data_IF_387359832456
#
_entry.id   IF_387359832456
#
_cell.length_a   1.000
_cell.length_b   1.000
_cell.length_c   1.000
_cell.angle_alpha   90.00
_cell.angle_beta   90.00
_cell.angle_gamma   90.00
#
_symmetry.space_group_name_H-M   'P 1'
#
loop_
_entity.id
_entity.type
_entity.pdbx_description
1 polymer ?
#
# COMPACT_ATOMS: atom_id res chain seq x y z
N UNK A 1 -31.45 10.74 29.90
CA UNK A 1 -31.23 9.20 29.41
C UNK A 1 -30.06 10.46 28.89
N UNK A 2 -29.03 10.70 29.24
CA UNK A 2 -27.77 11.63 28.77
C UNK A 2 -27.69 10.71 27.51
N UNK A 3 -27.16 11.30 26.27
CA UNK A 3 -26.45 10.99 25.40
C UNK A 3 -25.31 10.04 25.49
N UNK A 4 -24.75 9.01 25.25
CA UNK A 4 -23.27 7.90 25.25
C UNK A 4 -22.40 8.86 24.72
N UNK A 5 -21.23 9.51 25.05
CA UNK A 5 -20.27 9.78 24.44
C UNK A 5 -19.96 9.38 22.65
N UNK A 6 -20.51 8.16 22.83
CA UNK A 6 -20.35 6.96 21.49
C UNK A 6 -21.47 7.54 20.99
N UNK A 7 -22.71 8.03 21.18
CA UNK A 7 -23.55 8.78 20.46
C UNK A 7 -23.04 10.21 19.59
N UNK A 8 -22.38 10.42 20.27
CA UNK A 8 -21.62 12.22 20.15
C UNK A 8 -20.93 12.28 18.98
N UNK A 9 -19.55 10.61 18.98
CA UNK A 9 -18.86 10.98 17.95
C UNK A 9 -19.39 10.46 16.92
N UNK A 10 -20.49 9.29 17.11
CA UNK A 10 -20.77 8.86 16.18
C UNK A 10 -21.76 9.77 15.36
N UNK A 11 -22.55 10.89 15.60
CA UNK A 11 -23.20 12.01 15.00
C UNK A 11 -22.30 13.21 14.27
N UNK A 12 -21.13 13.50 14.91
CA UNK A 12 -19.98 13.90 14.47
C UNK A 12 -19.29 13.95 13.64
N UNK A 13 -18.85 12.11 13.26
CA UNK A 13 -18.72 11.62 12.16
C UNK A 13 -19.69 11.33 11.12
N UNK A 14 -20.78 11.54 10.94
CA UNK A 14 -21.98 11.85 10.54
C UNK A 14 -22.11 13.26 9.62
N UNK A 15 -21.72 14.24 10.71
CA UNK A 15 -21.55 15.58 9.83
C UNK A 15 -20.35 15.71 9.51
N UNK A 16 -19.31 14.68 9.42
CA UNK A 16 -17.79 15.22 8.98
C UNK A 16 -17.99 14.32 7.34
N UNK A 17 -18.81 13.71 7.39
CA UNK A 17 -19.11 12.84 5.90
C UNK A 17 -19.84 14.06 5.16
N UNK A 18 -20.89 14.61 5.66
CA UNK A 18 -21.73 15.00 4.87
C UNK A 18 -20.91 16.58 4.34
N UNK A 19 -20.10 17.16 5.00
CA UNK A 19 -19.15 18.51 4.49
C UNK A 19 -18.06 17.91 4.36
N UNK A 20 -18.46 16.38 3.19
CA UNK A 20 -17.01 16.18 2.82
C UNK A 20 -15.52 16.31 3.44
N UNK A 21 -15.37 16.54 4.79
CA UNK A 21 -14.20 16.71 5.54
C UNK A 21 -13.13 15.00 5.53
N UNK A 22 -14.50 13.90 5.54
CA UNK A 22 -13.59 12.51 5.71
C UNK A 22 -13.28 12.66 4.13
N UNK A 23 -12.26 12.77 3.10
CA UNK A 23 -11.97 12.29 2.44
C UNK A 23 -11.56 10.79 2.48
N UNK A 24 -11.99 9.94 1.70
CA UNK A 24 -11.83 8.81 1.69
C UNK A 24 -10.46 8.32 1.04
N UNK A 25 -9.76 8.36 1.84
CA UNK A 25 -8.33 7.96 1.22
C UNK A 25 -8.48 6.70 0.59
N UNK A 26 -8.31 6.79 -0.84
CA UNK A 26 -8.73 5.86 -1.64
C UNK A 26 -7.08 5.05 -1.48
N UNK A 27 -7.75 3.92 -1.14
CA UNK A 27 -6.69 2.73 -0.95
C UNK A 27 -6.24 3.17 -2.11
N UNK A 28 -4.56 2.88 -3.11
CA UNK A 28 -4.08 2.40 -3.96
C UNK A 28 -4.42 1.32 -4.30
N UNK A 29 -4.24 1.24 -5.80
CA UNK A 29 -4.72 -0.81 -6.22
C UNK A 29 -3.89 -1.79 -6.06
N UNK A 30 -4.04 -2.65 -5.04
CA UNK A 30 -2.95 -3.61 -5.06
C UNK A 30 -2.65 -3.85 -6.32
N UNK A 31 -1.62 -3.64 -6.39
CA UNK A 31 -1.05 -3.64 -7.98
C UNK A 31 0.58 -5.20 -7.86
N UNK A 32 0.20 -6.17 -8.17
CA UNK A 32 1.04 -7.29 -7.97
C UNK A 32 2.23 -7.22 -9.25
N UNK A 33 3.69 -8.15 -9.02
CA UNK A 33 4.57 -7.91 -9.95
C UNK A 33 4.82 -9.73 -9.87
N UNK A 34 5.26 -10.07 -10.80
CA UNK A 34 6.58 -11.04 -10.69
C UNK A 34 7.96 -11.08 -11.69
N UNK A 35 8.34 -11.41 -10.39
CA UNK A 35 10.04 -11.85 -10.55
C UNK A 35 10.26 -12.52 -11.71
N UNK A 36 11.06 -12.43 -12.81
CA UNK A 36 11.86 -13.01 -13.87
C UNK A 36 12.28 -14.33 -13.78
N UNK A 37 12.77 -14.26 -12.74
CA UNK A 37 13.94 -14.93 -12.55
C UNK A 37 13.25 -16.54 -11.83
N UNK A 38 12.84 -15.92 -10.91
CA UNK A 38 12.16 -17.16 -9.89
C UNK A 38 10.34 -16.98 -10.14
N UNK A 39 9.29 -16.39 -10.99
CA UNK A 39 8.00 -16.09 -11.71
C UNK A 39 7.17 -16.56 -10.04
N UNK A 40 8.05 -15.81 -8.95
CA UNK A 40 7.04 -15.04 -7.71
C UNK A 40 6.07 -14.42 -7.97
N UNK A 41 4.89 -14.33 -8.31
CA UNK A 41 4.06 -13.20 -7.44
C UNK A 41 4.33 -12.32 -6.21
N UNK A 42 4.50 -11.17 -6.68
CA UNK A 42 4.88 -9.83 -4.98
C UNK A 42 4.06 -8.85 -5.30
N UNK A 43 4.22 -8.31 -3.90
CA UNK A 43 2.56 -7.25 -4.08
C UNK A 43 3.15 -5.87 -4.09
N UNK A 44 3.07 -5.17 -5.24
CA UNK A 44 3.97 -3.63 -5.12
C UNK A 44 3.34 -3.05 -4.58
N UNK A 45 4.13 -2.14 -3.74
CA UNK A 45 3.69 -1.29 -2.67
C UNK A 45 4.57 0.41 -3.22
N UNK A 46 4.13 1.43 -2.08
CA UNK A 46 4.59 2.69 -2.61
C UNK A 46 6.08 3.12 -2.48
N UNK A 47 6.87 2.02 -1.08
CA UNK A 47 7.91 1.50 -1.56
C UNK A 47 8.54 0.47 -1.76
N UNK A 48 7.84 -0.60 -2.50
CA UNK A 48 8.47 -1.49 -3.23
C UNK A 48 9.38 -2.82 -2.20
N UNK A 49 9.29 -2.17 -0.83
CA UNK A 49 9.85 -3.35 0.03
C UNK A 49 10.04 -4.99 0.01
N UNK A 50 8.52 -5.07 -0.13
CA UNK A 50 8.54 -6.91 -0.66
C UNK A 50 9.31 -7.53 -1.90
N UNK A 51 9.19 -6.73 -2.89
CA UNK A 51 10.52 -6.64 -4.26
C UNK A 51 11.70 -6.57 -3.59
N UNK A 52 12.30 -5.64 -3.18
CA UNK A 52 13.41 -5.55 -2.51
C UNK A 52 14.35 -6.24 -1.78
N UNK A 53 13.24 -7.00 -0.62
CA UNK A 53 13.39 -8.05 0.48
C UNK A 53 13.46 -9.39 -0.74
N UNK A 54 12.65 -9.43 -1.28
CA UNK A 54 12.82 -10.83 -2.20
C UNK A 54 14.22 -10.89 -3.07
N UNK A 55 14.74 -9.68 -3.67
CA UNK A 55 16.12 -9.30 -4.42
C UNK A 55 16.70 -9.55 -3.86
N UNK A 56 16.94 -9.31 -2.57
CA UNK A 56 18.01 -9.03 -1.59
C UNK A 56 18.12 -10.76 -0.96
N UNK A 57 16.89 -11.47 -0.28
CA UNK A 57 17.09 -12.89 -0.12
C UNK A 57 17.13 -13.73 -1.15
N UNK A 58 16.51 -13.66 -2.00
CA UNK A 58 17.02 -14.80 -3.13
C UNK A 58 17.23 -14.32 -4.49
N UNK A 59 17.47 -13.63 -4.87
CA UNK A 59 18.51 -12.95 -5.53
C UNK A 59 19.51 -12.03 -5.50
N UNK A 60 20.52 -12.18 -4.71
CA UNK A 60 21.61 -11.47 -4.15
C UNK A 60 22.67 -10.63 -5.05
N UNK A 61 22.72 -11.61 -6.01
CA UNK A 61 23.76 -11.49 -7.03
C UNK A 61 23.07 -10.78 -8.65
N UNK A 62 21.75 -10.40 -8.39
CA UNK A 62 20.95 -9.69 -9.05
C UNK A 62 20.31 -8.29 -9.20
N UNK A 63 20.39 -7.21 -10.19
CA UNK A 63 19.65 -5.89 -9.86
C UNK A 63 18.24 -6.60 -9.70
N UNK A 64 17.54 -5.07 -9.15
CA UNK A 64 16.21 -4.91 -8.89
C UNK A 64 15.69 -5.13 -10.60
N UNK A 65 16.16 -3.84 -11.32
CA UNK A 65 15.60 -3.95 -12.48
C UNK A 65 15.73 -5.70 -13.09
N UNK A 66 16.63 -6.83 -12.76
CA UNK A 66 16.43 -8.21 -13.62
C UNK A 66 15.51 -9.22 -13.09
N UNK A 67 15.43 -8.59 -11.86
CA UNK A 67 13.97 -9.08 -11.48
C UNK A 67 12.76 -8.27 -11.92
N UNK A 68 12.59 -7.49 -11.91
CA UNK A 68 11.40 -6.91 -11.95
C UNK A 68 12.21 -5.82 -12.62
N UNK A 69 11.51 -5.35 -14.18
CA UNK A 69 12.09 -4.85 -15.05
C UNK A 69 10.55 -4.34 -15.32
N UNK A 70 10.83 -2.29 -14.95
CA UNK A 70 9.98 -1.59 -15.20
C UNK A 70 9.52 -0.91 -13.78
N UNK A 71 9.73 -1.89 -13.05
CA UNK A 71 9.44 -0.99 -11.51
C UNK A 71 10.72 -0.31 -11.11
N UNK A 72 10.88 1.21 -11.14
CA UNK A 72 11.35 1.76 -10.62
C UNK A 72 11.36 2.21 -8.95
N UNK A 73 12.35 2.06 -8.09
CA UNK A 73 12.34 2.22 -6.71
C UNK A 73 12.57 3.68 -6.74
N UNK A 74 11.59 4.55 -6.74
CA UNK A 74 11.77 5.71 -6.05
C UNK A 74 12.15 5.38 -4.15
N UNK A 75 13.54 6.20 -4.04
CA UNK A 75 13.97 5.88 -2.64
C UNK A 75 13.41 7.23 -2.80
N UNK A 76 12.68 7.37 -1.51
CA UNK A 76 11.65 8.77 -0.90
C UNK A 76 12.78 9.34 -0.10
#
# INVERSE_FOLDING_TARGET
MGQSKKDLRNQQQKKNKELGIVTKQQKAPNTTTCCKLCKLELRTTKRNVELVTHQTSKHPSSSMAECFPGEEYEKA
#
